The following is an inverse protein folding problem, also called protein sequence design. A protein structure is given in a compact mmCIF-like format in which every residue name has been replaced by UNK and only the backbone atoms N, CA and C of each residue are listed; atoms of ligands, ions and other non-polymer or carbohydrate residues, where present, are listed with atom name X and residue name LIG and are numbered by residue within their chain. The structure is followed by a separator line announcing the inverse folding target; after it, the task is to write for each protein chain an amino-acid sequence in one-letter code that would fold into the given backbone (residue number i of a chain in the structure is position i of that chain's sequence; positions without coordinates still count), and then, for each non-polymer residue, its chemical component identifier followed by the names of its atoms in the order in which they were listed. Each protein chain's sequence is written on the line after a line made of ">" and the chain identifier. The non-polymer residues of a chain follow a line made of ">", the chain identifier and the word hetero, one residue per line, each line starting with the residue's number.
data_IF_504584988548
#
_entry.id   IF_504584988548
#
_cell.length_a   1.000
_cell.length_b   1.000
_cell.length_c   1.000
_cell.angle_alpha   90.00
_cell.angle_beta   90.00
_cell.angle_gamma   90.00
#
_symmetry.space_group_name_H-M   'P 1'
#
loop_
_entity.id
_entity.type
_entity.pdbx_description
1 polymer ?
#
# COMPACT_ATOMS: atom_id res chain seq x y z
N UNK A 1 16.23 -19.15 2.70
CA UNK A 1 17.05 -18.02 2.46
C UNK A 1 16.42 -16.88 2.80
N UNK A 2 15.57 -16.53 3.41
CA UNK A 2 15.20 -15.23 4.13
C UNK A 2 14.89 -15.65 5.68
N UNK A 3 15.48 -16.79 6.29
CA UNK A 3 15.45 -16.49 7.89
C UNK A 3 16.34 -15.38 8.50
N UNK A 4 16.92 -14.96 7.89
CA UNK A 4 17.85 -14.40 8.90
C UNK A 4 17.35 -12.90 8.43
N UNK A 5 16.88 -12.65 7.40
CA UNK A 5 15.96 -11.10 7.06
C UNK A 5 15.58 -10.66 8.44
N UNK A 6 15.82 -9.23 9.27
CA UNK A 6 15.64 -9.01 10.19
C UNK A 6 14.05 -8.35 10.25
N UNK A 7 13.48 -8.28 11.55
CA UNK A 7 11.65 -8.33 11.64
C UNK A 7 12.03 -7.51 11.29
N UNK A 8 11.90 -6.21 11.11
CA UNK A 8 11.62 -4.41 10.12
C UNK A 8 12.10 -4.57 9.36
N UNK A 9 13.32 -5.45 8.67
CA UNK A 9 13.39 -5.69 7.01
C UNK A 9 12.34 -6.70 6.04
N UNK A 10 11.59 -7.71 7.17
CA UNK A 10 10.58 -8.32 7.13
C UNK A 10 9.93 -7.67 6.45
N UNK A 11 9.24 -7.02 7.94
CA UNK A 11 7.80 -6.29 7.65
C UNK A 11 8.03 -5.01 6.37
N UNK A 12 8.97 -4.26 6.06
CA UNK A 12 8.96 -3.40 5.24
C UNK A 12 8.99 -3.93 4.31
N UNK A 13 9.73 -5.41 3.78
CA UNK A 13 9.91 -5.68 2.28
C UNK A 13 8.18 -6.54 2.33
N UNK A 14 7.49 -6.89 2.86
CA UNK A 14 6.22 -7.57 3.56
C UNK A 14 5.33 -6.71 2.77
N UNK A 15 5.17 -5.19 3.11
CA UNK A 15 4.35 -4.61 2.87
C UNK A 15 4.47 -3.64 1.70
N UNK A 16 5.91 -3.46 1.14
CA UNK A 16 6.20 -3.39 -0.58
C UNK A 16 5.62 -4.42 -1.39
N UNK A 17 5.25 -5.95 -1.22
CA UNK A 17 4.95 -6.76 -1.81
C UNK A 17 3.01 -6.27 -2.12
N UNK A 18 2.95 -6.18 -0.48
CA UNK A 18 1.24 -5.74 -0.62
C UNK A 18 1.14 -3.95 -1.66
N UNK A 19 2.14 -2.98 -1.14
CA UNK A 19 1.77 -2.38 -1.99
C UNK A 19 1.63 -2.16 -3.70
N UNK A 20 2.53 -2.94 -4.10
CA UNK A 20 2.65 -3.17 -5.21
C UNK A 20 1.42 -3.67 -5.79
N UNK A 21 0.62 -4.94 -5.26
CA UNK A 21 -0.42 -5.27 -5.56
C UNK A 21 -1.68 -4.45 -4.98
N UNK A 22 -1.56 -3.41 -4.63
CA UNK A 22 -2.68 -2.41 -4.05
C UNK A 22 -2.54 -1.72 -5.28
N UNK A 23 -1.40 -1.02 -5.59
CA UNK A 23 -1.45 -0.35 -6.47
C UNK A 23 -1.53 -0.60 -7.96
N UNK A 24 -1.57 -1.56 -8.16
CA UNK A 24 -2.23 -2.84 -9.54
C UNK A 24 -3.66 -2.38 -9.08
N UNK A 25 -3.95 -3.07 -8.18
CA UNK A 25 -5.55 -3.43 -7.73
C UNK A 25 -6.39 -1.98 -8.00
N UNK A 26 -5.49 -0.89 -7.38
CA UNK A 26 -6.87 0.63 -7.28
C UNK A 26 -5.83 0.71 -8.62
N UNK A 27 -6.52 0.40 -9.58
CA UNK A 27 -6.04 1.07 -10.79
C UNK A 27 -7.24 1.10 -11.88
N UNK A 28 -7.27 1.69 -13.12
CA UNK A 28 -7.91 1.75 -14.17
C UNK A 28 -7.38 0.53 -15.65
N UNK A 29 -8.19 0.12 -15.59
CA UNK A 29 -9.89 -0.05 -15.48
C UNK A 29 -10.48 -0.20 -14.09
N UNK A 30 -11.87 0.12 -13.88
CA UNK A 30 -11.99 -0.35 -12.76
C UNK A 30 -13.56 -1.58 -12.25
N UNK A 31 -13.39 -2.18 -14.01
CA UNK A 31 -14.33 -3.17 -14.08
C UNK A 31 -13.33 -4.73 -13.49
N UNK A 32 -14.41 -5.84 -13.39
CA UNK A 32 -14.29 -6.91 -12.59
C UNK A 32 -13.33 -7.95 -13.56
N UNK A 33 -12.42 -8.26 -13.13
CA UNK A 33 -11.53 -8.80 -14.15
C UNK A 33 -10.75 -9.96 -13.21
N UNK A 34 -10.12 -10.77 -13.79
CA UNK A 34 -9.18 -12.28 -13.10
C UNK A 34 -7.83 -11.59 -12.47
N UNK A 35 -7.41 -10.12 -12.76
CA UNK A 35 -6.54 -9.94 -12.56
C UNK A 35 -6.67 -9.07 -10.76
N UNK A 36 -8.03 -8.54 -11.44
CA UNK A 36 -7.84 -8.19 -9.46
C UNK A 36 -8.61 -9.61 -8.53
N UNK A 37 -8.94 -10.54 -8.91
CA UNK A 37 -9.40 -11.49 -8.01
C UNK A 37 -8.19 -12.46 -7.75
N UNK A 38 -6.92 -12.17 -8.63
CA UNK A 38 -5.74 -13.07 -8.24
C UNK A 38 -5.16 -11.70 -6.75
N UNK A 39 -5.29 -10.44 -7.25
CA UNK A 39 -4.80 -9.17 -6.60
C UNK A 39 -5.32 -9.46 -5.40
N UNK A 40 -6.73 -9.67 -4.93
CA UNK A 40 -7.10 -10.22 -3.49
C UNK A 40 -7.14 -11.22 -2.85
N UNK A 41 -6.45 -12.05 -3.78
CA UNK A 41 -6.16 -13.59 -3.18
C UNK A 41 -4.58 -13.28 -2.56
N UNK A 42 -3.55 -12.57 -3.31
CA UNK A 42 -1.99 -12.36 -2.97
C UNK A 42 -2.17 -11.09 -1.75
N UNK A 43 -3.36 -10.02 -1.92
CA UNK A 43 -3.13 -9.36 -0.26
C UNK A 43 -3.54 -10.19 0.24
N UNK A 44 -4.90 -10.98 0.46
CA UNK A 44 -4.84 -12.02 2.38
C UNK A 44 -3.78 -12.61 1.96
N UNK A 45 -3.28 -13.40 1.36
CA UNK A 45 -1.90 -14.13 1.77
C UNK A 45 -0.97 -13.88 2.25
N UNK A 46 -0.68 -12.06 2.22
CA UNK A 46 0.20 -11.58 2.45
C UNK A 46 0.34 -10.92 3.48
N UNK A 47 -1.02 -10.41 4.27
CA UNK A 47 -1.86 -10.22 5.55
C UNK A 47 -1.85 -11.28 6.55
N UNK A 48 -1.82 -12.25 5.91
CA UNK A 48 -1.82 -13.49 7.43
C UNK A 48 -0.50 -14.30 7.37
N UNK A 49 0.70 -14.14 6.55
CA UNK A 49 1.69 -14.77 6.41
C UNK A 49 2.76 -13.86 7.02
N UNK A 50 2.56 -12.66 7.07
CA UNK A 50 3.88 -11.40 7.21
C UNK A 50 4.00 -10.94 8.58
N UNK A 51 3.18 -11.06 9.59
CA UNK A 51 2.91 -11.54 10.68
C UNK A 51 3.35 -12.20 11.59
N UNK A 52 3.22 -13.56 10.77
CA UNK A 52 3.87 -15.07 11.14
C UNK A 52 5.32 -15.20 10.94
N UNK A 53 5.42 -14.59 9.61
CA UNK A 53 7.15 -14.35 9.34
C UNK A 53 7.53 -13.18 10.05
N UNK A 54 7.03 -12.47 10.82
CA UNK A 54 8.05 -11.42 11.65
C UNK A 54 8.34 -12.18 13.01
N UNK A 55 7.14 -12.79 13.42
CA UNK A 55 7.36 -13.03 14.64
C UNK A 55 7.91 -14.67 14.97
N UNK A 56 7.65 -15.04 13.77
CA UNK A 56 8.38 -16.63 13.66
C UNK A 56 9.22 -17.11 12.55
N UNK A 57 10.49 -16.13 12.45
CA UNK A 57 11.63 -15.96 11.53
C UNK A 57 12.02 -17.03 10.92
N UNK A 58 11.83 -18.18 11.05
CA UNK A 58 11.86 -19.37 10.61
C UNK A 58 10.66 -20.49 10.42
N UNK A 59 9.85 -19.37 10.44
CA UNK A 59 8.17 -20.52 9.96
C UNK A 59 8.48 -20.57 8.25
N UNK A 60 8.56 -21.78 7.96
CA UNK A 60 8.64 -22.24 6.55
C UNK A 60 7.74 -21.68 5.40
N UNK A 61 6.46 -22.08 6.06
CA UNK A 61 5.22 -22.04 5.63
C UNK A 61 5.29 -20.48 5.04
N UNK A 62 5.29 -19.62 5.95
CA UNK A 62 5.26 -17.97 5.89
C UNK A 62 5.62 -17.50 5.41
N UNK A 63 7.32 -18.11 5.39
CA UNK A 63 8.37 -17.28 4.41
C UNK A 63 8.33 -17.83 3.14
N UNK A 64 7.76 -19.06 2.67
CA UNK A 64 7.20 -19.75 1.59
C UNK A 64 6.60 -19.40 0.66
N UNK A 65 4.89 -19.00 1.48
CA UNK A 65 4.10 -18.03 0.72
C UNK A 65 4.23 -16.52 0.96
N UNK A 66 5.46 -15.77 1.17
CA UNK A 66 5.78 -14.37 0.83
C UNK A 66 6.71 -14.60 -0.12
N UNK A 67 7.65 -15.66 -0.23
CA UNK A 67 8.30 -15.19 -1.36
C UNK A 67 7.48 -16.06 -3.02
N UNK A 68 7.03 -16.27 -2.55
CA UNK A 68 5.46 -16.73 -3.64
C UNK A 68 4.81 -15.50 -4.34
N UNK A 69 4.15 -15.08 -2.88
CA UNK A 69 3.40 -13.78 -3.65
C UNK A 69 4.47 -12.45 -3.75
N UNK A 70 5.40 -12.20 -3.49
CA UNK A 70 6.44 -11.20 -4.35
C UNK A 70 6.45 -11.34 -5.47
N UNK A 71 7.09 -12.53 -5.61
CA UNK A 71 7.24 -13.14 -7.16
C UNK A 71 5.98 -12.93 -8.12
N UNK A 72 4.76 -13.78 -7.80
CA UNK A 72 3.57 -12.80 -7.86
C UNK A 72 3.20 -11.63 -8.12
N UNK A 73 3.50 -10.64 -7.37
CA UNK A 73 3.06 -9.58 -7.13
C UNK A 73 4.22 -8.53 -8.68
N UNK A 74 5.51 -9.03 -8.87
CA UNK A 74 6.35 -8.21 -9.81
C UNK A 74 6.46 -8.92 -10.93
N UNK A 75 6.03 -10.25 -11.39
CA UNK A 75 6.09 -10.98 -12.66
C UNK A 75 5.03 -10.17 -13.86
N UNK A 76 4.43 -9.23 -13.21
CA UNK A 76 3.37 -8.79 -14.31
C UNK A 76 1.96 -9.68 -14.38
N UNK A 77 1.71 -10.47 -14.35
CA UNK A 77 0.54 -11.20 -13.88
C UNK A 77 -0.67 -10.48 -13.98
N UNK A 78 -0.59 -10.10 -12.39
CA UNK A 78 -1.32 -8.73 -12.25
C UNK A 78 -2.04 -7.73 -12.70
N UNK A 79 -1.06 -7.53 -13.66
CA UNK A 79 -0.75 -6.24 -14.33
C UNK A 79 -1.78 -6.23 -15.79
N UNK A 80 -1.95 -7.62 -15.99
CA UNK A 80 -2.65 -7.61 -17.35
C UNK A 80 -4.34 -7.18 -17.14
N UNK A 81 -4.63 -6.25 -18.36
CA UNK A 81 -5.48 -5.75 -17.84
C UNK A 81 -5.41 -4.08 -17.38
N UNK A 82 -4.99 -4.08 -16.93
CA UNK A 82 -4.49 -2.73 -15.77
C UNK A 82 -3.56 -1.81 -16.48
N UNK A 83 -3.82 -0.54 -15.79
CA UNK A 83 -2.75 0.87 -16.15
C UNK A 83 -1.97 0.66 -15.49
N UNK A 84 -2.08 0.53 -14.09
CA UNK A 84 -1.35 0.60 -12.94
C UNK A 84 -0.89 1.83 -12.76
N UNK A 85 -1.45 2.21 -11.28
CA UNK A 85 -1.12 3.18 -10.65
C UNK A 85 0.16 4.02 -10.28
N UNK A 86 0.64 3.62 -9.36
CA UNK A 86 1.91 3.56 -8.87
C UNK A 86 2.11 4.74 -8.18
N UNK A 87 1.21 5.50 -7.91
CA UNK A 87 1.12 7.26 -7.78
C UNK A 87 2.29 7.22 -5.76
N UNK A 88 1.31 6.15 -4.98
CA UNK A 88 1.87 6.36 -3.60
C UNK A 88 3.71 6.04 -3.94
N UNK A 89 3.86 4.70 -4.88
CA UNK A 89 5.48 4.33 -5.03
C UNK A 89 6.03 6.06 -5.64
N UNK A 90 5.91 6.84 -6.97
CA UNK A 90 5.90 7.94 -7.11
C UNK A 90 6.27 9.40 -5.72
N UNK A 91 5.89 8.97 -5.06
CA UNK A 91 6.05 10.04 -3.96
C UNK A 91 6.61 9.36 -3.21
N UNK A 92 6.67 8.31 -2.38
CA UNK A 92 7.76 7.86 -1.52
C UNK A 92 9.09 7.77 -2.21
N UNK A 93 9.60 7.55 -3.40
CA UNK A 93 10.96 7.49 -4.47
C UNK A 93 11.06 8.85 -4.32
N UNK A 94 10.53 10.40 -4.26
CA UNK A 94 10.85 11.67 -3.91
C UNK A 94 11.19 11.91 -2.71
N UNK A 95 10.24 10.89 -1.54
CA UNK A 95 10.56 11.25 -0.41
C UNK A 95 11.99 10.46 -0.14
N UNK A 96 12.29 9.37 -0.74
CA UNK A 96 13.35 8.67 -0.11
C UNK A 96 14.79 9.26 -1.04
N UNK A 97 14.49 9.90 -1.98
CA UNK A 97 15.61 10.32 -2.76
C UNK A 97 16.21 12.00 -1.65
N UNK A 98 15.45 12.42 -1.21
CA UNK A 98 15.56 13.76 0.00
C UNK A 98 16.00 13.18 1.14
N UNK A 99 15.67 12.26 1.74
CA UNK A 99 15.40 11.54 3.31
C UNK A 99 16.38 10.43 3.50
N UNK A 100 16.64 9.79 1.87
CA UNK A 100 17.09 8.58 2.09
C UNK A 100 16.48 7.53 3.18
N UNK A 101 14.71 7.71 3.67
CA UNK A 101 14.14 6.74 4.51
C UNK A 101 14.54 5.46 3.64
N UNK A 102 13.95 4.39 4.77
CA UNK A 102 13.38 2.77 4.01
C UNK A 102 12.33 3.46 3.38
N UNK A 103 12.45 2.31 2.04
CA UNK A 103 11.21 2.42 0.79
C UNK A 103 9.85 1.74 1.47
N UNK A 104 9.89 0.60 2.11
CA UNK A 104 8.72 0.03 2.56
C UNK A 104 8.53 0.62 3.58
N UNK A 105 8.99 1.47 4.43
CA UNK A 105 8.70 2.29 5.82
C UNK A 105 7.66 3.25 5.14
N UNK A 106 8.54 4.13 4.25
CA UNK A 106 8.29 5.29 3.20
C UNK A 106 7.03 4.60 2.94
N UNK A 107 6.57 3.88 1.94
CA UNK A 107 5.11 3.42 1.70
C UNK A 107 3.81 3.36 3.09
N UNK A 108 4.29 2.72 3.83
CA UNK A 108 3.64 2.29 4.46
C UNK A 108 3.46 3.72 5.39
N UNK A 109 4.14 4.78 5.28
CA UNK A 109 3.59 6.07 5.77
C UNK A 109 2.55 6.87 4.59
N UNK A 110 2.68 6.73 3.63
CA UNK A 110 2.25 7.31 2.33
C UNK A 110 0.66 6.53 2.36
N UNK A 111 0.27 5.32 1.82
CA UNK A 111 -0.89 4.46 1.46
C UNK A 111 -2.02 4.99 2.34
N UNK A 112 -2.22 5.27 2.91
CA UNK A 112 -3.57 5.74 3.73
C UNK A 112 -3.96 6.61 3.54
N UNK A 113 -3.12 7.92 3.40
CA UNK A 113 -3.35 9.31 3.09
C UNK A 113 -3.81 9.18 1.95
N UNK A 114 -3.15 8.78 0.97
CA UNK A 114 -3.06 9.03 -0.67
C UNK A 114 -4.12 7.44 -0.79
N UNK A 115 -4.75 6.73 -0.45
CA UNK A 115 -5.91 6.06 -0.51
C UNK A 115 -7.41 6.86 -0.22
N UNK A 116 -7.33 8.07 1.08
CA UNK A 116 -8.36 8.47 1.90
C UNK A 116 -8.40 9.39 0.79
N UNK A 117 -7.54 9.91 -0.01
CA UNK A 117 -7.66 11.19 -1.04
C UNK A 117 -8.49 10.79 -2.45
N UNK A 118 -8.05 9.30 -2.81
CA UNK A 118 -8.47 8.85 -3.99
C UNK A 118 -9.69 8.13 -3.98
N UNK A 119 -10.27 7.79 -2.60
CA UNK A 119 -11.49 6.87 -2.01
C UNK A 119 -12.36 6.71 -3.09
N UNK A 120 -13.15 8.44 -3.22
CA UNK A 120 -14.05 8.70 -3.71
C UNK A 120 -14.40 8.16 -5.07
N UNK A 121 -13.41 8.75 -5.73
CA UNK A 121 -13.04 8.24 -7.14
C UNK A 121 -13.02 6.80 -7.99
N UNK A 122 -13.02 6.39 -6.42
CA UNK A 122 -13.08 3.90 -7.18
C UNK A 122 -13.96 3.67 -6.32
N UNK A 123 -14.67 4.16 -5.09
CA UNK A 123 -15.54 3.79 -4.29
C UNK A 123 -15.71 2.26 -3.97
N UNK A 124 -16.60 2.07 -5.30
CA UNK A 124 -16.57 0.43 -5.58
C UNK A 124 -15.47 -0.28 -5.30
N UNK A 125 -14.24 -0.56 -5.57
CA UNK A 125 -12.61 -1.21 -5.49
C UNK A 125 -12.54 -0.64 -4.07
N UNK A 126 -13.01 -0.13 -3.66
CA UNK A 126 -12.27 0.36 -2.04
C UNK A 126 -13.60 -0.23 -1.27
N UNK A 127 -14.63 -0.40 -1.73
CA UNK A 127 -15.49 -1.58 -0.93
C UNK A 127 -15.47 -2.97 -0.88
N UNK A 128 -14.99 -3.42 -1.77
CA UNK A 128 -14.53 -4.47 -2.70
C UNK A 128 -13.16 -4.95 -1.86
N UNK A 129 -12.30 -4.61 -1.89
CA UNK A 129 -11.08 -4.50 -0.69
C UNK A 129 -11.60 -4.78 0.66
N UNK A 130 -12.47 -3.46 0.96
CA UNK A 130 -12.79 -3.53 2.33
C UNK A 130 -13.65 -4.90 2.59
N UNK A 131 -14.58 -6.10 1.62
CA UNK A 131 -15.13 -7.18 1.68
C UNK A 131 -14.32 -8.24 1.37
N UNK A 132 -13.63 -8.31 0.35
CA UNK A 132 -12.52 -9.46 -0.37
C UNK A 132 -11.54 -9.68 0.21
N UNK A 133 -10.93 -8.54 0.76
CA UNK A 133 -9.73 -8.69 1.20
C UNK A 133 -10.12 -8.70 3.19
N UNK A 134 -10.24 -7.50 3.69
CA UNK A 134 -10.72 -7.78 5.26
C UNK A 134 -11.89 -8.24 5.34
N UNK A 135 -12.62 -9.10 4.75
CA UNK A 135 -13.47 -9.42 5.42
C UNK A 135 -14.66 -9.11 6.40
N UNK A 136 -14.92 -7.51 5.64
CA UNK A 136 -16.14 -6.98 6.21
C UNK A 136 -17.46 -7.28 6.08
N UNK A 137 -18.04 -6.89 6.48
CA UNK A 137 -19.77 -7.35 6.36
C UNK A 137 -20.26 -6.53 5.36
N UNK A 138 -21.10 -6.50 4.31
CA UNK A 138 -21.54 -5.36 3.22
C UNK A 138 -22.77 -4.79 3.66
N UNK A 139 -23.33 -5.92 5.23
CA UNK A 139 -24.72 -5.87 5.08
C UNK A 139 -25.28 -4.44 5.95
N UNK A 140 -25.45 -3.51 5.49
CA UNK A 140 -26.40 -2.45 6.22
C UNK A 140 -25.69 -1.18 6.51
N UNK A 141 -24.47 -1.08 5.80
CA UNK A 141 -23.63 0.39 5.63
C UNK A 141 -23.60 0.78 4.95
N UNK A 142 -23.61 2.31 4.41
CA UNK A 142 -22.95 3.42 4.10
C UNK A 142 -21.81 2.67 3.04
N UNK A 143 -22.22 2.50 1.51
CA UNK A 143 -20.79 2.46 0.79
C UNK A 143 -19.32 3.11 0.96
N UNK A 144 -19.44 4.13 1.94
CA UNK A 144 -18.34 5.37 1.79
C UNK A 144 -18.03 5.14 3.28
N UNK A 145 -18.66 4.65 4.25
CA UNK A 145 -18.55 3.90 5.41
C UNK A 145 -17.86 2.67 5.45
N UNK A 146 -17.78 1.60 4.59
CA UNK A 146 -17.26 0.46 4.51
C UNK A 146 -15.88 0.28 3.68
N UNK A 147 -15.65 1.52 2.55
CA UNK A 147 -14.62 1.71 1.82
C UNK A 147 -13.62 2.33 2.48
N UNK A 148 -14.08 3.47 3.54
CA UNK A 148 -12.92 4.30 4.45
C UNK A 148 -12.46 3.20 5.72
N UNK A 149 -13.45 2.27 5.99
CA UNK A 149 -12.88 1.02 6.88
C UNK A 149 -12.07 -0.01 6.27
N UNK A 150 -12.14 -0.11 5.08
CA UNK A 150 -10.97 -1.09 4.10
C UNK A 150 -9.62 -0.30 4.73
N UNK A 151 -10.12 1.18 4.35
CA UNK A 151 -8.13 1.85 4.41
C UNK A 151 -8.20 1.83 5.96
N UNK A 152 -9.00 2.14 6.83
CA UNK A 152 -8.92 2.60 8.55
C UNK A 152 -7.98 0.60 8.76
N UNK A 153 -8.52 -0.39 8.33
CA UNK A 153 -8.21 -1.60 8.38
C UNK A 153 -6.75 -2.23 8.11
N UNK A 154 -6.29 -1.49 6.84
CA UNK A 154 -4.78 -1.27 6.37
C UNK A 154 -3.94 -0.35 7.03
N UNK A 155 -4.36 0.82 7.76
CA UNK A 155 -3.23 1.59 8.53
C UNK A 155 -3.40 1.01 9.85
N UNK A 156 -4.31 0.18 10.18
CA UNK A 156 -3.66 -0.86 11.62
C UNK A 156 -3.40 -1.92 11.37
N UNK A 157 -3.39 -2.53 10.09
CA UNK A 157 -2.29 -3.27 9.66
C UNK A 157 -0.53 -2.95 9.98
N UNK A 158 -0.40 -1.78 9.48
CA UNK A 158 0.82 -1.31 9.39
C UNK A 158 1.17 -1.24 10.50
N UNK A 159 0.59 -0.69 11.19
CA UNK A 159 1.07 -0.29 13.00
C UNK A 159 1.12 -2.15 13.73
N UNK A 160 0.20 -2.96 13.18
CA UNK A 160 0.03 -4.16 13.79
C UNK A 160 1.77 -5.14 13.42
N UNK A 161 2.06 -4.61 12.25
CA UNK A 161 3.42 -5.01 11.11
C UNK A 161 4.64 -4.19 12.06
N UNK A 162 4.49 -3.21 12.73
CA UNK A 162 5.36 -2.54 13.03
C UNK A 162 6.25 -1.75 12.76
N UNK A 163 5.45 -0.88 11.26
CA UNK A 163 6.19 0.00 10.38
C UNK A 163 5.35 0.97 11.03
N UNK A 164 6.28 2.53 10.96
CA UNK A 164 5.57 4.02 11.30
C UNK A 164 4.59 3.88 10.59
N UNK A 165 3.46 5.10 11.51
CA UNK A 165 2.21 5.54 10.90
C UNK A 165 2.67 6.76 10.66
N UNK A 166 3.92 7.72 10.88
CA UNK A 166 4.26 9.07 10.16
C UNK A 166 5.14 9.03 9.99
N UNK A 167 5.48 10.37 9.24
CA UNK A 167 6.56 11.11 8.87
C UNK A 167 7.66 11.25 9.75
N UNK A 168 7.51 11.96 11.00
CA UNK A 168 8.64 12.00 12.23
C UNK A 168 8.41 10.77 12.60
N UNK A 169 7.90 9.77 12.73
CA UNK A 169 8.11 8.42 13.24
C UNK A 169 9.24 7.47 12.51
N UNK A 170 9.12 8.04 11.03
CA UNK A 170 9.91 7.63 9.80
C UNK A 170 11.53 8.44 10.15
N UNK A 171 11.27 9.32 10.63
CA UNK A 171 12.63 9.73 10.97
C UNK A 171 13.11 11.31 10.39
N UNK A 172 11.95 11.72 9.35
CA UNK A 172 11.85 12.95 8.69
C UNK A 172 10.61 13.78 9.03
N UNK A 173 11.85 15.11 10.17
CA UNK A 173 11.35 16.42 11.16
C UNK A 173 11.54 17.33 10.35
N UNK A 174 12.05 17.70 9.10
CA UNK A 174 11.83 18.63 8.43
C UNK A 174 11.08 19.01 7.55
N UNK A 175 9.82 19.86 8.04
CA UNK A 175 8.70 20.02 7.19
C UNK A 175 8.76 21.12 6.06
N UNK A 176 9.97 21.55 6.04
CA UNK A 176 10.10 22.63 5.08
C UNK A 176 11.04 21.73 3.76
N UNK A 177 11.37 20.38 4.20
CA UNK A 177 11.32 19.51 2.52
C UNK A 177 10.07 18.99 2.26
N UNK A 178 8.78 18.93 2.75
CA UNK A 178 7.61 18.42 2.14
C UNK A 178 7.51 18.80 1.11
N UNK A 179 7.46 20.59 0.96
CA UNK A 179 6.75 20.78 -0.48
C UNK A 179 7.91 20.93 -1.82
N UNK A 180 8.94 20.61 -1.76
CA UNK A 180 10.39 20.37 -2.19
C UNK A 180 10.10 18.82 -2.98
N UNK A 181 9.97 17.89 -2.09
CA UNK A 181 9.34 16.98 -2.49
C UNK A 181 8.25 16.48 -3.44
N UNK A 182 6.60 17.33 -2.76
CA UNK A 182 5.63 17.48 -3.59
C UNK A 182 5.89 18.09 -4.83
N UNK A 183 6.87 18.80 -5.28
CA UNK A 183 7.13 19.38 -6.40
C UNK A 183 7.40 19.33 -7.45
N UNK A 184 8.74 18.24 -7.17
CA UNK A 184 9.18 17.23 -8.01
C UNK A 184 8.93 15.62 -8.30
N UNK A 185 7.76 15.83 -7.61
CA UNK A 185 7.06 13.87 -7.80
C UNK A 185 6.67 14.02 -9.00
N UNK A 186 6.94 13.05 -10.12
CA UNK A 186 6.27 12.65 -11.34
C UNK A 186 4.98 11.93 -10.78
N UNK A 187 4.19 12.94 -11.75
CA UNK A 187 2.89 12.38 -10.97
C UNK A 187 1.89 11.29 -12.47
N UNK A 188 1.45 9.88 -12.09
CA UNK A 188 1.20 9.28 -12.41
C UNK A 188 -0.48 9.26 -13.19
N UNK A 189 -0.68 9.09 -14.27
CA UNK A 189 -2.48 8.93 -14.70
C UNK A 189 -2.79 7.50 -14.95
N UNK A 190 -1.86 6.52 -14.28
CA UNK A 190 -2.73 4.62 -14.49
C UNK A 190 -3.49 4.39 -12.77
N UNK A 191 -3.89 5.72 -12.06
CA UNK A 191 -4.93 5.59 -11.22
C UNK A 191 -6.38 6.44 -11.83
N UNK A 192 -7.24 6.16 -11.11
CA UNK A 192 -8.52 6.91 -11.12
C UNK A 192 -8.33 8.28 -11.46
N UNK A 193 -7.69 9.19 -10.99
CA UNK A 193 -7.06 10.60 -11.27
C UNK A 193 -5.93 10.81 -11.56
N UNK A 194 -5.31 11.42 -11.80
CA UNK A 194 -3.95 12.52 -12.09
C UNK A 194 -4.41 13.37 -10.60
N UNK A 195 -3.03 13.15 -9.71
CA UNK A 195 -3.13 14.17 -8.68
C UNK A 195 -2.38 15.08 -9.11
N UNK A 196 -2.71 16.41 -8.27
CA UNK A 196 -1.74 17.39 -8.64
C UNK A 196 -0.46 17.98 -7.61
N UNK A 197 0.45 18.41 -7.41
CA UNK A 197 1.33 18.56 -6.81
C UNK A 197 0.63 19.17 -5.56
N UNK A 198 -0.02 20.07 -5.28
CA UNK A 198 -0.85 20.50 -4.56
C UNK A 198 -1.39 19.36 -3.21
N UNK A 199 -2.07 17.78 -3.87
CA UNK A 199 -2.76 17.48 -3.68
C UNK A 199 -1.90 16.47 -3.03
N UNK A 200 -0.41 16.36 -3.46
CA UNK A 200 0.70 15.18 -2.78
C UNK A 200 0.86 15.77 -1.81
N UNK A 201 1.35 17.59 -1.87
CA UNK A 201 1.72 18.06 -0.78
C UNK A 201 0.54 18.15 1.01
N UNK A 202 -0.58 18.17 0.57
CA UNK A 202 -1.91 18.00 1.07
C UNK A 202 -1.89 16.45 2.31
N UNK A 203 -1.39 15.82 1.37
CA UNK A 203 -1.06 14.04 1.82
C UNK A 203 0.18 13.93 2.38
N UNK A 204 1.62 14.55 2.29
CA UNK A 204 2.81 15.02 2.67
C UNK A 204 2.22 15.41 4.11
N UNK A 205 1.68 16.37 3.99
CA UNK A 205 1.24 17.48 5.49
C UNK A 205 0.44 16.21 6.31
N UNK A 206 -0.54 15.76 6.08
CA UNK A 206 -1.90 14.84 6.48
C UNK A 206 -0.83 13.83 7.14
N UNK A 207 0.53 13.43 6.65
CA UNK A 207 1.55 12.33 7.62
C UNK A 207 2.51 12.82 8.13
N UNK A 208 2.88 13.93 8.37
CA UNK A 208 3.71 14.32 8.98
C UNK A 208 3.14 15.07 10.55
#
# INVERSE_FOLDING_TARGET
>A
YTYTVSPLQTAAGGFDMLSHVMETYFSAPDEDNLSDAISEALMRSIIENLPVAIREPENYEARSNLMWASTMAEIGIIKLGKQCDFEAHMIEHQMGAYTDCNHGMGLGVIHPAYYRRICRDGIKKFVKFAVNVWGMSPDGGDEEELAFGGIDALQAFIHEIGLPGTLRELGITDQSLLKTIADSCIRNDGGYRQLTHAEILDILEECY
#
